data_IF_391620075784
#
_entry.id   IF_391620075784
#
_cell.length_a   1.000
_cell.length_b   1.000
_cell.length_c   1.000
_cell.angle_alpha   90.00
_cell.angle_beta   90.00
_cell.angle_gamma   90.00
#
_symmetry.space_group_name_H-M   'P 1'
#
loop_
_entity.id
_entity.type
_entity.pdbx_description
1 polymer ?
#
# COMPACT_ATOMS: atom_id res chain seq x y z
N UNK A 1 1.88 6.82 -20.34
CA UNK A 1 0.79 8.13 -19.89
C UNK A 1 1.91 8.72 -19.74
N UNK A 2 1.18 10.16 -19.15
CA UNK A 2 2.12 10.90 -18.30
C UNK A 2 1.18 11.28 -17.02
N UNK A 3 1.48 10.59 -16.05
CA UNK A 3 1.50 10.53 -14.45
C UNK A 3 1.98 11.98 -13.92
N UNK A 4 1.85 12.04 -12.43
CA UNK A 4 2.91 13.09 -11.92
C UNK A 4 4.69 12.94 -12.23
N UNK A 5 5.38 13.90 -12.61
CA UNK A 5 6.48 13.65 -12.38
C UNK A 5 7.07 14.27 -11.56
N UNK A 6 7.01 14.67 -10.14
CA UNK A 6 6.81 15.03 -8.81
C UNK A 6 6.35 14.86 -7.96
N UNK A 7 7.05 14.43 -6.67
CA UNK A 7 5.69 14.59 -5.56
C UNK A 7 4.93 15.65 -5.22
N UNK A 8 3.37 15.23 -4.82
CA UNK A 8 2.50 15.91 -4.17
C UNK A 8 2.12 14.96 -3.43
N UNK A 9 1.73 15.93 -2.30
CA UNK A 9 0.42 15.85 -0.67
C UNK A 9 -0.67 16.38 -0.77
N UNK A 10 -1.56 16.04 -0.78
CA UNK A 10 -2.75 16.60 -0.34
C UNK A 10 -3.38 16.11 0.69
N UNK A 11 -4.56 16.78 1.19
CA UNK A 11 -5.23 16.39 2.33
C UNK A 11 -6.03 15.46 2.03
N UNK A 12 -6.07 13.94 2.16
CA UNK A 12 -7.15 12.49 1.92
C UNK A 12 -8.17 13.25 1.47
N UNK A 13 -9.00 13.88 2.23
CA UNK A 13 -10.29 14.12 2.21
C UNK A 13 -10.14 15.11 0.53
N UNK A 14 -9.54 16.02 0.36
CA UNK A 14 -9.67 16.39 -1.22
C UNK A 14 -9.08 15.17 -2.60
N UNK A 15 -8.39 14.46 -2.04
CA UNK A 15 -7.66 12.88 -3.16
C UNK A 15 -9.18 12.41 -2.80
N UNK A 16 -10.14 12.02 -2.00
CA UNK A 16 -11.46 11.43 -1.96
C UNK A 16 -12.14 12.09 -2.63
N UNK A 17 -12.68 13.43 -2.80
CA UNK A 17 -13.35 13.96 -3.13
C UNK A 17 -12.77 13.88 -4.57
N UNK A 18 -11.75 14.37 -5.11
CA UNK A 18 -11.26 14.42 -6.40
C UNK A 18 -11.41 12.87 -7.15
N UNK A 19 -11.40 11.70 -6.27
CA UNK A 19 -11.43 10.20 -7.26
C UNK A 19 -13.02 10.41 -7.09
N UNK A 20 -13.78 10.66 -6.58
CA UNK A 20 -14.98 10.68 -6.66
C UNK A 20 -15.99 11.73 -7.90
N UNK A 21 -14.99 12.47 -8.13
CA UNK A 21 -15.50 13.64 -9.66
C UNK A 21 -14.72 12.81 -10.54
N UNK A 22 -14.51 11.61 -10.05
CA UNK A 22 -14.22 10.54 -11.74
C UNK A 22 -14.77 9.27 -11.68
N UNK A 23 -15.68 8.79 -13.06
CA UNK A 23 -16.03 7.26 -12.20
C UNK A 23 -15.05 6.35 -12.59
N UNK A 24 -13.82 6.14 -12.13
CA UNK A 24 -12.51 5.31 -12.84
C UNK A 24 -12.08 4.52 -12.18
N UNK A 25 -13.87 3.91 -11.33
CA UNK A 25 -13.23 2.23 -11.11
C UNK A 25 -13.02 2.44 -9.38
N UNK A 26 -13.09 1.53 -8.74
CA UNK A 26 -12.82 1.22 -7.04
C UNK A 26 -11.25 1.36 -6.30
N UNK A 27 -11.50 2.33 -5.75
CA UNK A 27 -10.63 2.83 -4.40
C UNK A 27 -9.87 1.92 -3.89
N UNK A 28 -8.55 2.01 -4.00
CA UNK A 28 -7.23 0.62 -3.41
C UNK A 28 -7.74 0.64 -2.35
N UNK A 29 -7.34 -0.84 -1.69
CA UNK A 29 -7.61 -0.68 -0.13
C UNK A 29 -7.17 0.20 0.44
N UNK A 30 -5.45 0.82 0.17
CA UNK A 30 -4.56 1.15 1.11
C UNK A 30 -5.55 3.25 1.74
N UNK A 31 -6.10 3.45 0.63
CA UNK A 31 -7.02 4.79 0.75
C UNK A 31 -7.98 3.99 1.99
N UNK A 32 -8.56 3.09 2.36
CA UNK A 32 -9.96 2.37 3.09
C UNK A 32 -11.32 2.87 2.33
N UNK A 33 -11.51 2.61 2.83
CA UNK A 33 -13.64 2.28 2.64
C UNK A 33 -14.14 4.04 2.53
N UNK A 34 -13.76 4.81 2.77
CA UNK A 34 -14.58 6.02 3.29
C UNK A 34 -14.50 6.87 1.92
N UNK A 35 -15.20 6.29 0.59
CA UNK A 35 -15.38 7.71 0.08
C UNK A 35 -16.89 7.81 0.04
N UNK A 36 -17.35 7.56 1.34
CA UNK A 36 -18.96 8.37 1.43
C UNK A 36 -18.66 9.46 2.77
N UNK A 37 -18.58 10.81 2.55
CA UNK A 37 -18.33 11.30 3.77
C UNK A 37 -19.76 12.05 3.88
N UNK A 38 -20.62 12.13 5.05
CA UNK A 38 -22.01 12.43 5.11
C UNK A 38 -21.96 13.92 5.59
N UNK A 39 -22.31 14.25 4.28
CA UNK A 39 -21.90 15.96 4.00
C UNK A 39 -23.52 16.50 3.75
N UNK A 40 -23.89 17.41 3.90
CA UNK A 40 -25.09 18.21 3.35
C UNK A 40 -24.67 18.66 1.65
N UNK A 41 -25.36 18.47 1.27
CA UNK A 41 -25.55 19.51 -0.15
C UNK A 41 -24.95 20.41 -0.77
N UNK A 42 -24.70 21.33 0.52
CA UNK A 42 -24.40 22.30 0.17
C UNK A 42 -22.52 22.35 0.62
N UNK A 43 -22.24 21.35 1.45
CA UNK A 43 -21.08 21.18 2.29
C UNK A 43 -20.73 20.31 1.40
N UNK A 44 -21.18 19.64 0.49
CA UNK A 44 -20.37 19.22 -1.27
C UNK A 44 -19.57 20.05 -1.58
N UNK A 45 -20.32 21.33 -2.23
CA UNK A 45 -19.88 21.88 -3.20
C UNK A 45 -18.77 22.37 -2.99
N UNK A 46 -19.05 23.34 -1.09
CA UNK A 46 -17.57 24.01 -0.96
C UNK A 46 -16.71 23.30 -1.06
N UNK A 47 -16.71 21.73 -0.69
CA UNK A 47 -15.97 20.53 -0.31
C UNK A 47 -14.77 20.66 -1.67
N UNK A 48 -16.06 20.43 -2.75
CA UNK A 48 -15.39 20.36 -4.53
C UNK A 48 -14.47 21.65 -4.70
N UNK A 49 -15.48 22.75 -4.25
CA UNK A 49 -14.39 23.89 -4.47
C UNK A 49 -13.23 23.64 -4.07
N UNK A 50 -12.95 23.50 -2.54
CA UNK A 50 -11.57 23.91 -1.77
C UNK A 50 -10.83 22.91 -2.23
N UNK A 51 -11.31 21.20 -2.95
CA UNK A 51 -10.72 20.27 -3.88
C UNK A 51 -9.63 20.98 -4.88
N UNK A 52 -10.67 21.47 -5.56
CA UNK A 52 -10.03 22.17 -6.81
C UNK A 52 -9.41 23.17 -7.00
N UNK A 53 -9.65 23.70 -5.81
CA UNK A 53 -8.30 25.26 -5.55
C UNK A 53 -7.32 24.57 -5.40
N UNK A 54 -7.01 23.67 -4.45
CA UNK A 54 -5.88 22.59 -3.57
C UNK A 54 -5.38 21.79 -4.77
N UNK A 55 -5.77 20.89 -5.79
CA UNK A 55 -5.68 20.63 -6.91
C UNK A 55 -5.05 21.79 -7.84
N UNK A 56 -5.49 22.94 -7.84
CA UNK A 56 -4.85 24.02 -9.07
C UNK A 56 -4.04 24.68 -8.35
N UNK A 57 -3.53 24.80 -7.53
CA UNK A 57 -2.09 25.44 -6.32
C UNK A 57 -0.85 23.80 -6.64
N UNK A 58 -1.53 22.94 -7.01
CA UNK A 58 -0.30 21.79 -7.38
C UNK A 58 0.02 21.40 -8.86
N UNK A 59 -1.15 22.19 -9.52
CA UNK A 59 -1.12 22.14 -11.39
C UNK A 59 -1.85 21.02 -11.55
N UNK A 60 -2.76 20.22 -10.79
CA UNK A 60 -3.17 18.69 -11.06
C UNK A 60 -5.07 19.04 -11.61
N UNK A 61 -4.84 20.99 -11.34
CA UNK A 61 -6.50 21.12 -12.21
C UNK A 61 -6.17 22.69 -12.60
N UNK A 62 -7.30 22.71 -14.24
CA UNK A 62 -7.18 23.68 -14.78
C UNK A 62 -8.47 24.37 -14.96
N UNK A 63 -8.84 25.89 -15.14
CA UNK A 63 -10.11 26.09 -15.63
C UNK A 63 -10.89 25.13 -14.87
N UNK A 64 -10.92 24.82 -13.61
CA UNK A 64 -12.09 24.73 -12.87
C UNK A 64 -12.50 22.66 -13.20
N UNK A 65 -11.48 22.56 -13.77
CA UNK A 65 -11.11 20.82 -14.06
C UNK A 65 -10.25 20.15 -13.81
N UNK A 66 -10.29 18.51 -13.49
CA UNK A 66 -9.03 17.87 -12.98
C UNK A 66 -8.42 17.95 -14.39
N UNK A 67 -7.16 18.13 -14.62
CA UNK A 67 -6.31 17.69 -16.40
C UNK A 67 -5.76 16.39 -16.24
N UNK A 68 -4.98 16.49 -17.28
CA UNK A 68 -4.72 14.89 -17.56
C UNK A 68 -3.52 14.43 -16.89
N UNK A 69 -2.82 14.91 -16.21
CA UNK A 69 -1.62 14.24 -15.24
C UNK A 69 -2.84 13.75 -13.99
N UNK A 70 -3.51 14.42 -13.86
CA UNK A 70 -4.36 13.96 -12.33
C UNK A 70 -4.85 12.96 -12.53
N UNK A 71 -5.72 12.88 -14.10
CA UNK A 71 -6.70 11.58 -14.68
C UNK A 71 -5.54 10.68 -14.62
N UNK A 72 -4.87 10.67 -15.50
CA UNK A 72 -3.40 9.23 -15.81
C UNK A 72 -2.51 9.00 -13.93
N UNK A 73 -2.71 9.77 -13.31
CA UNK A 73 -2.46 9.16 -12.48
C UNK A 73 -3.26 8.33 -11.56
N UNK A 74 -4.40 9.04 -11.66
CA UNK A 74 -5.52 8.07 -10.65
C UNK A 74 -6.13 6.99 -11.55
N UNK A 75 -6.05 7.16 -12.69
CA UNK A 75 -6.23 5.48 -13.28
C UNK A 75 -5.12 4.93 -13.41
N UNK A 76 -4.18 5.17 -13.37
CA UNK A 76 -2.50 4.40 -12.80
C UNK A 76 -2.68 3.34 -11.16
N UNK A 77 -3.27 4.37 -10.12
CA UNK A 77 -3.62 3.88 -9.11
C UNK A 77 -5.50 2.87 -9.29
N UNK A 78 -6.54 2.84 -9.85
CA UNK A 78 -7.73 2.33 -10.17
C UNK A 78 -7.65 1.09 -10.79
N UNK A 79 -6.28 1.28 -11.97
CA UNK A 79 -6.56 -0.06 -12.84
C UNK A 79 -5.04 -0.55 -12.87
N UNK A 80 -4.39 -0.68 -11.71
CA UNK A 80 -3.08 -1.32 -11.56
C UNK A 80 -3.22 -2.54 -11.99
N UNK A 81 -1.75 -2.82 -12.73
CA UNK A 81 -1.69 -4.09 -12.97
C UNK A 81 -0.92 -5.36 -11.99
N UNK A 82 -0.10 -4.50 -11.66
CA UNK A 82 0.28 -4.46 -10.39
C UNK A 82 0.45 -3.94 -9.31
N UNK A 83 0.49 -4.74 -7.88
CA UNK A 83 0.66 -3.77 -6.47
C UNK A 83 1.16 -4.48 -5.19
N UNK A 84 1.84 -3.55 -4.24
CA UNK A 84 2.53 -3.84 -3.69
C UNK A 84 1.68 -2.98 -2.00
N UNK A 85 1.45 -3.24 -1.28
CA UNK A 85 0.35 -2.39 -0.10
C UNK A 85 0.80 -2.92 1.33
N UNK A 86 1.03 -1.71 1.75
CA UNK A 86 0.96 -2.60 3.45
C UNK A 86 -0.17 -1.23 4.44
N UNK A 87 -0.39 -2.27 5.43
CA UNK A 87 -0.98 -1.23 6.19
C UNK A 87 0.12 -1.43 7.69
N UNK A 88 0.15 -0.72 8.18
CA UNK A 88 1.40 -0.45 9.63
C UNK A 88 0.54 0.53 10.37
N UNK A 89 0.65 -0.44 11.30
CA UNK A 89 0.12 0.18 12.80
C UNK A 89 1.19 0.33 13.72
N UNK A 90 1.62 1.68 14.80
CA UNK A 90 2.98 1.85 14.82
C UNK A 90 2.60 1.23 16.91
N UNK A 91 3.28 1.34 18.21
CA UNK A 91 3.07 1.19 19.42
C UNK A 91 2.54 2.80 19.81
N UNK A 92 2.74 3.75 19.24
CA UNK A 92 2.54 4.96 19.42
C UNK A 92 0.97 5.29 19.19
N UNK A 93 0.40 4.49 18.39
CA UNK A 93 -0.58 4.52 18.09
C UNK A 93 -1.25 5.24 16.62
N UNK A 94 0.20 5.76 16.33
CA UNK A 94 0.03 6.18 14.76
C UNK A 94 -0.25 5.01 13.53
N UNK A 95 -1.25 5.10 12.25
CA UNK A 95 -1.78 4.12 11.47
C UNK A 95 -1.32 5.10 10.07
N UNK A 96 -0.35 4.18 8.63
CA UNK A 96 -0.33 4.77 7.73
C UNK A 96 -0.59 3.01 6.76
N UNK A 97 -1.05 3.80 5.72
CA UNK A 97 -0.84 2.05 4.45
C UNK A 97 0.05 2.89 3.50
N UNK A 98 0.53 2.25 2.74
CA UNK A 98 1.28 2.17 1.88
C UNK A 98 0.53 1.63 0.23
N UNK A 99 0.72 2.29 -0.92
CA UNK A 99 0.58 1.61 -2.15
C UNK A 99 1.60 1.79 -3.08
N UNK A 100 1.80 0.42 -3.33
CA UNK A 100 3.01 0.75 -4.87
C UNK A 100 1.86 0.70 -5.80
N UNK A 101 1.71 1.27 -7.24
CA UNK A 101 0.57 0.72 -7.92
C UNK A 101 1.69 0.99 -9.23
N UNK A 102 1.55 -0.06 -10.36
CA UNK A 102 2.49 -0.39 -11.59
C UNK A 102 0.98 -0.51 -12.84
N UNK A 103 0.84 0.06 -13.67
CA UNK A 103 0.24 0.17 -15.13
C UNK A 103 0.64 0.52 -16.00
N UNK A 104 0.93 0.22 -17.43
CA UNK A 104 0.95 1.02 -18.61
C UNK A 104 2.46 1.62 -18.62
N UNK A 105 3.25 1.12 -18.32
CA UNK A 105 4.67 1.51 -17.61
C UNK A 105 5.04 2.90 -16.53
N UNK A 106 3.46 3.36 -16.21
CA UNK A 106 3.79 4.22 -15.17
C UNK A 106 3.88 3.38 -13.81
N UNK A 107 4.35 3.80 -12.75
CA UNK A 107 4.29 2.95 -11.39
C UNK A 107 4.05 4.27 -10.32
N UNK A 108 3.30 4.27 -9.44
CA UNK A 108 3.43 5.52 -8.52
C UNK A 108 2.91 4.73 -7.12
N UNK A 109 3.89 5.54 -6.40
CA UNK A 109 4.03 5.44 -4.97
C UNK A 109 3.03 6.22 -3.89
N UNK A 110 1.95 5.64 -2.84
CA UNK A 110 1.33 6.38 -2.56
C UNK A 110 1.67 6.47 -0.81
N UNK A 111 1.22 7.24 -0.04
CA UNK A 111 1.10 7.24 1.09
C UNK A 111 0.13 7.98 1.96
N UNK A 112 -0.39 6.73 2.33
CA UNK A 112 -1.58 7.22 3.17
C UNK A 112 -1.89 7.44 4.73
N UNK A 113 -1.91 8.43 5.54
CA UNK A 113 -2.13 8.34 6.69
C UNK A 113 -4.26 8.79 7.13
N UNK A 114 -3.69 9.06 7.99
CA UNK A 114 -5.79 9.63 8.62
C UNK A 114 -5.85 10.79 8.05
N UNK A 115 -4.47 12.03 7.40
CA UNK A 115 -5.03 13.41 6.85
C UNK A 115 -4.25 13.62 5.86
N UNK A 116 -3.72 12.85 5.25
CA UNK A 116 -2.95 13.44 3.93
C UNK A 116 -3.00 11.71 3.37
N UNK A 117 -3.25 12.28 1.64
CA UNK A 117 -2.14 11.58 0.89
C UNK A 117 -0.74 12.00 0.25
N UNK A 118 0.63 11.29 -0.19
CA UNK A 118 1.23 11.62 -0.37
C UNK A 118 1.42 10.37 -1.90
N UNK A 119 1.45 11.44 -3.08
CA UNK A 119 1.79 10.45 -4.01
C UNK A 119 2.96 10.75 -4.82
N UNK A 120 3.62 10.42 -5.46
CA UNK A 120 4.89 10.24 -6.03
C UNK A 120 5.00 9.46 -6.76
N UNK A 121 5.64 9.51 -8.19
CA UNK A 121 6.01 8.92 -9.46
C UNK A 121 7.60 7.60 -8.73
N UNK A 122 7.43 6.55 -8.96
CA UNK A 122 8.83 5.65 -9.03
C UNK A 122 9.06 5.24 -10.25
N UNK A 123 10.06 4.45 -10.21
CA UNK A 123 10.48 3.63 -11.62
C UNK A 123 9.59 2.27 -11.50
N UNK A 124 9.36 1.96 -12.73
CA UNK A 124 8.33 0.67 -13.03
C UNK A 124 8.80 -0.24 -12.67
N UNK A 125 10.37 -0.75 -11.36
CA UNK A 125 10.61 -1.97 -11.44
C UNK A 125 11.11 -1.68 -9.65
N UNK A 126 11.35 -3.12 -9.42
CA UNK A 126 12.02 -3.24 -7.96
C UNK A 126 10.55 -2.71 -7.11
N UNK A 127 9.29 -3.08 -7.21
CA UNK A 127 8.35 -2.95 -6.16
C UNK A 127 8.52 -3.01 -4.81
N UNK A 128 8.86 -4.44 -4.73
CA UNK A 128 9.46 -4.80 -3.46
C UNK A 128 10.29 -4.08 -2.85
N UNK A 129 11.41 -3.42 -2.88
CA UNK A 129 12.09 -3.15 -2.97
C UNK A 129 11.69 -1.32 -2.48
N UNK A 130 11.03 -0.86 -3.20
CA UNK A 130 10.29 0.59 -3.08
C UNK A 130 9.31 0.37 -2.00
N UNK A 131 8.30 -0.35 -1.65
CA UNK A 131 7.67 -0.80 -0.27
C UNK A 131 8.28 -0.62 0.94
N UNK A 132 9.71 -1.62 0.63
CA UNK A 132 10.69 -1.91 1.79
C UNK A 132 11.24 -0.61 2.43
N UNK A 133 11.53 0.47 1.32
CA UNK A 133 12.25 1.64 1.52
C UNK A 133 11.16 2.81 2.12
N UNK A 134 10.09 2.63 2.55
CA UNK A 134 8.71 3.51 3.10
C UNK A 134 8.61 2.61 4.87
N UNK A 135 9.09 1.81 5.25
CA UNK A 135 9.38 1.59 6.29
C UNK A 135 10.12 1.46 7.13
N UNK A 136 9.99 1.56 8.44
CA UNK A 136 11.04 1.75 8.97
C UNK A 136 12.33 0.65 9.13
N UNK A 137 13.31 1.51 9.02
CA UNK A 137 14.96 1.27 8.85
C UNK A 137 15.53 0.28 9.97
N UNK A 138 14.64 -0.87 9.90
CA UNK A 138 14.98 -2.05 11.39
C UNK A 138 16.03 -3.40 10.63
N UNK A 139 16.75 -3.52 10.99
CA UNK A 139 17.39 -4.77 10.40
C UNK A 139 16.27 -6.09 10.97
N UNK A 140 17.08 -7.39 9.66
CA UNK A 140 16.33 -8.89 10.26
C UNK A 140 16.65 -9.53 11.89
N UNK A 141 15.60 -9.47 12.01
CA UNK A 141 15.83 -10.59 13.61
C UNK A 141 16.79 -11.68 13.72
N UNK A 142 17.61 -11.78 14.44
CA UNK A 142 18.29 -13.05 14.95
C UNK A 142 17.78 -14.06 15.26
N UNK A 143 16.55 -15.08 14.68
CA UNK A 143 16.03 -15.54 14.08
C UNK A 143 16.49 -16.78 13.29
N UNK A 144 16.21 -17.93 13.55
CA UNK A 144 16.25 -19.21 12.20
C UNK A 144 14.68 -19.33 11.23
N UNK A 145 15.25 -19.20 9.81
CA UNK A 145 13.89 -19.86 9.40
C UNK A 145 13.03 -20.81 9.75
N UNK A 146 11.92 -20.83 10.18
CA UNK A 146 11.01 -21.64 10.98
C UNK A 146 9.60 -22.07 10.03
N UNK A 147 9.67 -23.23 9.82
CA UNK A 147 8.25 -23.74 8.93
C UNK A 147 7.49 -24.96 9.84
N UNK A 148 6.31 -24.30 10.33
CA UNK A 148 5.55 -25.55 11.21
C UNK A 148 4.20 -25.25 10.61
N UNK A 149 3.58 -26.70 10.94
CA UNK A 149 1.91 -26.84 10.61
C UNK A 149 1.08 -25.96 11.62
N UNK A 150 0.10 -26.01 11.18
CA UNK A 150 -0.67 -24.51 12.31
C UNK A 150 -1.03 -25.21 13.48
N UNK A 151 -1.24 -26.13 13.82
CA UNK A 151 -1.00 -27.18 14.96
C UNK A 151 -0.09 -27.08 16.25
N UNK A 152 1.27 -26.36 15.48
CA UNK A 152 2.58 -26.19 16.17
C UNK A 152 3.03 -24.99 16.59
N UNK A 153 2.00 -24.47 16.68
CA UNK A 153 2.32 -22.65 16.40
C UNK A 153 3.57 -22.18 17.69
N UNK A 154 2.98 -23.09 18.97
CA UNK A 154 3.93 -22.44 20.30
C UNK A 154 5.64 -22.22 20.17
N UNK A 155 6.02 -22.96 18.96
CA UNK A 155 7.51 -22.46 18.74
C UNK A 155 7.60 -21.27 17.72
N UNK A 156 6.47 -20.41 17.03
CA UNK A 156 6.97 -19.13 16.58
C UNK A 156 6.43 -18.16 17.55
N UNK A 157 5.55 -18.64 18.68
CA UNK A 157 4.59 -17.87 19.20
C UNK A 157 5.53 -17.19 20.27
N UNK A 158 6.54 -17.63 20.79
CA UNK A 158 7.12 -16.69 21.28
C UNK A 158 7.65 -16.17 21.17
N UNK A 159 7.99 -15.94 19.65
CA UNK A 159 8.79 -14.59 19.23
C UNK A 159 7.79 -13.85 18.82
N UNK A 160 6.63 -13.93 18.59
CA UNK A 160 5.26 -13.05 18.08
C UNK A 160 5.25 -12.04 19.06
N UNK A 161 5.22 -12.97 20.36
CA UNK A 161 4.76 -11.82 21.49
C UNK A 161 5.48 -11.03 21.88
N UNK A 162 6.53 -11.20 21.36
CA UNK A 162 7.73 -9.98 21.90
C UNK A 162 7.12 -8.65 22.13
N UNK A 163 7.85 -7.78 22.48
CA UNK A 163 7.18 -6.35 22.62
C UNK A 163 8.07 -5.75 20.99
N UNK A 164 6.73 -4.71 20.76
CA UNK A 164 6.83 -4.61 19.08
C UNK A 164 6.55 -2.72 18.98
N UNK A 165 7.68 -2.48 18.39
CA UNK A 165 7.65 -0.92 17.68
C UNK A 165 6.44 -0.86 16.81
N UNK A 166 6.44 -2.03 15.67
CA UNK A 166 5.44 -1.56 14.43
C UNK A 166 5.15 -3.25 14.07
N UNK A 167 3.26 -3.59 13.63
CA UNK A 167 3.32 -4.14 12.38
C UNK A 167 2.98 -4.16 11.70
N UNK A 168 3.41 -4.49 10.56
CA UNK A 168 2.97 -3.87 8.27
C UNK A 168 2.60 -5.29 8.41
N UNK A 169 1.18 -5.10 8.27
CA UNK A 169 0.43 -6.23 7.09
C UNK A 169 0.17 -5.59 5.77
N UNK A 170 1.32 -6.65 5.13
CA UNK A 170 1.44 -6.57 3.97
C UNK A 170 1.07 -7.43 2.47
N UNK A 171 0.69 -7.61 1.63
CA UNK A 171 0.10 -7.57 0.16
C UNK A 171 0.74 -7.55 -0.92
N UNK A 172 0.58 -8.37 -1.87
CA UNK A 172 0.93 -7.90 -3.58
C UNK A 172 -0.56 -8.85 -4.13
N UNK A 173 -0.53 -7.73 -5.13
CA UNK A 173 -1.83 -8.23 -5.54
C UNK A 173 -1.37 -8.02 -7.52
N UNK A 174 -1.95 -8.64 -7.88
CA UNK A 174 -2.42 -8.39 -9.33
C UNK A 174 -3.86 -8.34 -10.42
N UNK A 175 -3.93 -8.28 -11.49
CA UNK A 175 -5.16 -8.56 -12.11
C UNK A 175 -4.97 -9.20 -13.58
N UNK A 176 -5.93 -10.00 -13.74
CA UNK A 176 -5.55 -10.95 -15.05
C UNK A 176 -5.95 -10.69 -16.01
N UNK A 177 -5.73 -10.95 -17.44
CA UNK A 177 -6.82 -10.11 -18.30
C UNK A 177 -7.59 -9.63 -18.66
N UNK A 178 -8.49 -10.44 -17.44
CA UNK A 178 -10.26 -9.91 -17.40
C UNK A 178 -10.36 -9.23 -16.58
N UNK A 179 -9.11 -8.05 -15.76
CA UNK A 179 -9.52 -7.24 -15.47
C UNK A 179 -9.61 -7.26 -13.83
N UNK A 180 -9.64 -8.95 -13.11
CA UNK A 180 -10.21 -9.54 -12.25
C UNK A 180 -8.67 -9.51 -10.94
N UNK A 181 -9.14 -8.88 -10.09
CA UNK A 181 -7.79 -8.74 -8.58
C UNK A 181 -8.06 -9.80 -8.15
N UNK A 182 -6.77 -10.35 -8.00
CA UNK A 182 -5.86 -11.45 -6.94
C UNK A 182 -4.96 -11.07 -6.25
N UNK A 183 -5.40 -11.39 -5.43
CA UNK A 183 -4.69 -11.13 -4.27
C UNK A 183 -4.07 -11.45 -3.11
N UNK A 184 -2.80 -11.83 -2.70
CA UNK A 184 -2.40 -12.62 -1.64
C UNK A 184 -2.93 -12.72 -0.43
N UNK A 185 -2.38 -13.76 0.48
CA UNK A 185 -2.75 -13.64 1.78
C UNK A 185 -1.99 -12.78 2.47
N UNK A 186 -2.06 -12.43 3.40
CA UNK A 186 -0.84 -11.26 4.77
C UNK A 186 0.32 -12.00 4.63
N UNK A 187 1.16 -11.00 4.40
CA UNK A 187 2.79 -11.37 5.04
C UNK A 187 2.42 -10.15 6.44
N UNK A 188 3.12 -10.84 7.48
CA UNK A 188 3.49 -9.86 8.37
C UNK A 188 5.00 -9.58 8.69
N UNK A 189 4.76 -8.48 8.60
CA UNK A 189 6.15 -7.66 8.99
C UNK A 189 5.95 -6.84 10.78
N UNK A 190 7.05 -7.76 11.76
CA UNK A 190 6.79 -7.51 12.99
C UNK A 190 8.38 -6.66 13.33
N UNK A 191 8.04 -5.61 14.04
CA UNK A 191 9.38 -4.67 13.96
C UNK A 191 9.42 -5.24 15.77
N UNK A 192 10.44 -5.44 15.79
CA UNK A 192 10.24 -6.35 17.72
C UNK A 192 11.56 -5.23 18.48
N UNK A 193 11.20 -4.45 19.43
CA UNK A 193 11.72 -3.36 19.83
C UNK A 193 13.55 -3.78 20.29
N UNK A 194 13.99 -4.82 20.52
CA UNK A 194 15.09 -4.67 20.89
C UNK A 194 15.74 -6.48 20.15
N UNK A 195 14.60 -6.72 19.29
CA UNK A 195 14.92 -8.30 18.33
C UNK A 195 15.07 -7.77 16.80
N UNK A 196 15.09 -6.59 16.16
CA UNK A 196 15.07 -6.55 14.73
C UNK A 196 13.41 -6.87 14.07
N UNK A 197 13.45 -7.03 12.58
CA UNK A 197 12.26 -7.14 11.90
C UNK A 197 12.21 -8.50 12.14
N UNK A 198 10.63 -9.64 11.63
CA UNK A 198 10.67 -10.94 11.62
C UNK A 198 9.67 -10.65 10.43
N UNK A 199 9.75 -11.66 9.70
CA UNK A 199 7.84 -11.78 8.82
C UNK A 199 7.76 -13.43 8.88
N UNK A 200 6.30 -13.13 8.89
CA UNK A 200 5.06 -14.33 9.22
C UNK A 200 4.31 -14.59 8.25
N UNK A 201 4.12 -15.08 7.52
CA UNK A 201 3.41 -15.69 6.89
C UNK A 201 2.70 -17.25 6.57
N UNK A 202 1.51 -17.11 5.90
CA UNK A 202 1.24 -18.82 5.58
C UNK A 202 1.49 -18.83 4.08
N UNK A 203 2.07 -19.95 3.78
CA UNK A 203 2.74 -20.59 2.25
C UNK A 203 1.46 -21.04 1.82
N UNK A 204 1.66 -21.98 0.55
CA UNK A 204 1.36 -22.68 -0.20
C UNK A 204 0.22 -23.77 0.57
N UNK A 205 0.98 -24.97 1.60
CA UNK A 205 0.88 -25.68 2.15
C UNK A 205 -0.05 -25.44 3.70
N UNK A 206 -0.65 -23.63 3.89
CA UNK A 206 -1.07 -23.83 4.88
C UNK A 206 0.29 -23.65 6.49
N UNK A 207 1.14 -23.80 6.11
CA UNK A 207 2.36 -23.87 6.91
C UNK A 207 2.66 -22.60 7.42
N UNK A 208 2.58 -21.82 8.61
CA UNK A 208 2.65 -20.83 9.02
C UNK A 208 4.62 -20.63 9.34
N UNK A 209 5.32 -19.46 8.58
CA UNK A 209 6.68 -19.52 7.95
C UNK A 209 6.95 -18.51 8.48
N UNK A 210 8.07 -18.40 9.74
CA UNK A 210 8.91 -17.32 10.11
C UNK A 210 9.92 -17.17 9.60
N UNK A 211 10.32 -16.24 9.61
CA UNK A 211 11.73 -15.85 9.06
C UNK A 211 12.46 -14.52 9.41
N UNK A 212 13.42 -14.22 9.46
CA UNK A 212 14.19 -12.87 9.39
C UNK A 212 13.91 -12.05 8.78
N UNK A 213 13.26 -10.33 9.00
CA UNK A 213 13.12 -9.97 8.01
C UNK A 213 14.36 -9.14 7.47
N UNK A 214 15.18 -9.16 6.79
CA UNK A 214 16.13 -8.83 6.31
C UNK A 214 15.44 -8.17 4.95
N UNK A 215 16.47 -6.74 4.57
CA UNK A 215 15.87 -6.85 3.12
C UNK A 215 15.90 -7.57 2.33
N UNK A 216 17.08 -8.78 1.89
CA UNK A 216 16.97 -9.39 1.18
C UNK A 216 15.45 -10.43 1.32
N UNK A 217 15.59 -11.19 2.67
CA UNK A 217 13.79 -11.53 2.44
C UNK A 217 13.01 -11.11 2.21
N UNK A 218 13.07 -10.11 2.97
CA UNK A 218 11.46 -9.23 2.25
C UNK A 218 11.41 -9.28 1.15
N UNK A 219 12.31 -8.76 0.18
CA UNK A 219 12.11 -8.26 -0.89
C UNK A 219 11.64 -9.77 -1.43
N UNK A 220 12.75 -10.91 -1.45
CA UNK A 220 12.68 -11.65 -2.05
C UNK A 220 10.87 -12.40 -1.53
N UNK A 221 10.73 -12.86 -0.53
CA UNK A 221 9.45 -12.90 0.33
C UNK A 221 8.38 -12.74 -1.10
N UNK A 222 8.19 -10.80 -1.19
CA UNK A 222 7.39 -10.31 -1.69
C UNK A 222 7.49 -10.76 -3.14
N UNK A 223 8.02 -10.56 -3.71
CA UNK A 223 8.56 -11.42 -5.35
C UNK A 223 7.95 -12.61 -5.35
N UNK A 224 8.14 -13.98 -4.36
CA UNK A 224 7.66 -15.11 -4.69
C UNK A 224 6.40 -15.36 -5.04
N UNK A 225 5.97 -14.41 -3.89
CA UNK A 225 4.50 -14.47 -3.57
C UNK A 225 4.08 -13.61 -4.57
N UNK A 226 4.21 -12.47 -4.97
CA UNK A 226 3.82 -11.70 -6.43
C UNK A 226 3.62 -13.13 -7.38
N UNK A 227 5.16 -13.59 -7.60
CA UNK A 227 4.86 -15.00 -8.79
C UNK A 227 4.23 -16.09 -9.06
N UNK A 228 3.67 -16.52 -7.17
CA UNK A 228 2.94 -17.70 -6.98
C UNK A 228 1.54 -16.89 -7.35
N UNK A 229 0.99 -15.55 -7.53
CA UNK A 229 -0.53 -15.18 -7.71
C UNK A 229 -0.79 -16.16 -9.21
N UNK A 230 -0.05 -16.41 -10.32
CA UNK A 230 0.41 -16.22 -11.55
C UNK A 230 -0.40 -17.64 -11.87
N UNK A 231 -0.63 -18.69 -11.12
CA UNK A 231 -1.18 -19.70 -11.57
C UNK A 231 -2.59 -20.44 -10.92
N UNK A 232 -3.05 -20.66 -12.24
CA UNK A 232 -4.58 -21.04 -12.21
C UNK A 232 -3.78 -22.36 -12.47
#
# INVERSE_FOLDING_TARGET
>A
MAVIDRPVVLPKLAFLTAWSMLDIGELPPAFGTGLQHWTSTGGRRELESRTMAALSELGLARNKRLNELWRSTVAVLAGAGREYYAFSNFAGGRACAVLIAAGGGDAIRAIVDENVVALEPIEDKWFATALLDTLPDVPGAAVRRTVVAQDELESINEVIRRPRTAVHQIYVARRDPDGERHRSMPISAIDLEESGRVLVYTDGDDNLVMLPGTAREFVLTLNNTYAGLAEP
#
